data_IF_406541081146
#
_entry.id   IF_406541081146
#
_cell.length_a   1.000
_cell.length_b   1.000
_cell.length_c   1.000
_cell.angle_alpha   90.00
_cell.angle_beta   90.00
_cell.angle_gamma   90.00
#
_symmetry.space_group_name_H-M   'P 1'
#
loop_
_entity.id
_entity.type
_entity.pdbx_description
1 polymer ?
#
# COMPACT_ATOMS: atom_id res chain seq x y z
N UNK A 1 14.10 8.23 5.55
CA UNK A 1 13.28 7.83 6.18
C UNK A 1 12.47 7.79 5.09
N UNK A 2 11.45 6.75 4.15
CA UNK A 2 10.60 6.53 3.47
C UNK A 2 9.08 7.74 3.74
N UNK A 3 9.02 8.22 2.35
CA UNK A 3 7.99 9.15 2.38
C UNK A 3 6.60 8.28 2.38
N UNK A 4 5.76 8.28 3.47
CA UNK A 4 4.74 7.20 3.31
C UNK A 4 3.34 8.29 2.89
N UNK A 5 2.35 8.26 1.84
CA UNK A 5 1.65 9.28 1.97
C UNK A 5 0.77 9.21 3.45
N UNK A 6 0.38 10.20 3.55
CA UNK A 6 -0.79 10.35 5.08
C UNK A 6 -1.41 11.60 4.61
N UNK A 7 -2.52 11.67 5.30
CA UNK A 7 -3.56 12.47 5.05
C UNK A 7 -4.11 12.74 3.75
N UNK A 8 -4.53 11.26 2.72
CA UNK A 8 -4.33 11.63 1.52
C UNK A 8 -6.00 11.39 1.29
N UNK A 9 -7.15 11.27 2.36
CA UNK A 9 -8.30 11.51 2.56
C UNK A 9 -8.87 12.83 1.42
N UNK A 10 -8.63 13.57 2.07
CA UNK A 10 -9.07 15.24 1.76
C UNK A 10 -8.70 15.05 0.45
N UNK A 11 -7.50 15.00 -0.31
CA UNK A 11 -7.45 14.87 -1.51
C UNK A 11 -8.27 13.81 -2.53
N UNK A 12 -8.41 12.90 -1.79
CA UNK A 12 -9.32 12.09 -2.88
C UNK A 12 -10.72 12.58 -3.24
N UNK A 13 -10.99 13.27 -1.91
CA UNK A 13 -12.59 14.05 -1.50
C UNK A 13 -12.55 14.87 -2.52
N UNK A 14 -11.30 15.79 -2.80
CA UNK A 14 -11.35 16.84 -3.62
C UNK A 14 -11.18 17.02 -5.34
N UNK A 15 -10.82 15.41 -5.36
CA UNK A 15 -10.26 14.94 -7.03
C UNK A 15 -11.74 13.90 -7.37
N UNK A 16 -12.64 13.90 -6.35
CA UNK A 16 -14.41 13.17 -6.39
C UNK A 16 -15.24 13.92 -6.85
N UNK A 17 -14.94 15.17 -6.35
CA UNK A 17 -16.00 16.63 -6.06
C UNK A 17 -15.31 17.40 -7.58
N UNK A 18 -14.00 17.56 -8.04
CA UNK A 18 -13.61 17.90 -9.14
C UNK A 18 -14.23 17.55 -10.53
N UNK A 19 -14.11 15.99 -10.44
CA UNK A 19 -14.89 15.62 -11.58
C UNK A 19 -16.30 15.44 -12.02
N UNK A 20 -17.05 15.22 -10.88
CA UNK A 20 -18.40 15.54 -10.45
C UNK A 20 -18.71 16.72 -11.06
N UNK A 21 -17.92 17.78 -10.63
CA UNK A 21 -17.49 19.32 -10.99
C UNK A 21 -17.58 19.27 -12.81
N UNK A 22 -16.66 18.83 -13.23
CA UNK A 22 -16.21 18.75 -14.56
C UNK A 22 -17.20 17.90 -15.46
N UNK A 23 -17.70 16.87 -14.61
CA UNK A 23 -19.04 15.94 -15.42
C UNK A 23 -19.98 17.14 -15.58
N UNK A 24 -20.13 17.22 -14.66
CA UNK A 24 -21.59 18.37 -14.75
C UNK A 24 -21.33 19.94 -15.63
N UNK A 25 -20.45 20.33 -15.66
CA UNK A 25 -20.41 21.14 -16.54
C UNK A 25 -20.41 20.81 -18.14
N UNK A 26 -19.45 19.54 -18.58
CA UNK A 26 -20.05 19.06 -19.65
C UNK A 26 -21.34 19.05 -20.43
N UNK A 27 -22.54 18.90 -19.04
CA UNK A 27 -23.88 19.02 -19.84
C UNK A 27 -24.59 20.04 -20.01
N UNK A 28 -23.46 21.64 -19.86
CA UNK A 28 -24.19 22.22 -20.42
C UNK A 28 -23.92 23.26 -21.68
N UNK A 29 -25.23 23.75 -22.36
CA UNK A 29 -24.87 24.54 -23.57
C UNK A 29 -23.44 25.41 -23.38
N UNK A 30 -22.80 25.60 -22.37
CA UNK A 30 -22.19 26.90 -21.95
C UNK A 30 -20.64 26.41 -23.06
N UNK A 31 -20.51 24.98 -22.50
CA UNK A 31 -19.13 24.66 -22.39
C UNK A 31 -19.02 23.99 -23.76
N UNK A 32 -18.98 24.43 -24.66
CA UNK A 32 -19.47 23.78 -26.48
C UNK A 32 -18.02 24.56 -26.97
N UNK A 33 -17.56 25.31 -26.72
CA UNK A 33 -15.99 25.92 -26.85
C UNK A 33 -15.12 25.57 -26.46
N UNK A 34 -15.21 24.90 -24.91
CA UNK A 34 -14.22 24.25 -24.28
C UNK A 34 -14.54 22.52 -24.15
N UNK A 35 -15.44 21.99 -24.71
CA UNK A 35 -16.01 20.50 -24.68
C UNK A 35 -14.62 19.37 -24.75
N UNK A 36 -13.59 19.70 -25.34
CA UNK A 36 -12.51 19.08 -25.74
C UNK A 36 -11.30 19.08 -24.44
N UNK A 37 -10.96 20.32 -24.03
CA UNK A 37 -10.59 20.81 -23.29
C UNK A 37 -11.00 19.96 -21.34
N UNK A 38 -12.63 20.40 -21.46
CA UNK A 38 -12.85 19.71 -20.20
C UNK A 38 -13.04 18.64 -20.59
N UNK A 39 -12.94 17.65 -21.40
CA UNK A 39 -13.38 16.06 -21.21
C UNK A 39 -11.81 15.83 -21.21
N UNK A 40 -10.75 16.10 -21.95
CA UNK A 40 -9.51 16.14 -21.34
C UNK A 40 -9.26 15.93 -20.03
N UNK A 41 -9.67 17.37 -19.37
CA UNK A 41 -9.51 17.67 -17.97
C UNK A 41 -10.46 16.56 -17.16
N UNK A 42 -11.30 15.82 -17.43
CA UNK A 42 -12.19 14.89 -16.92
C UNK A 42 -11.25 13.44 -17.18
N UNK A 43 -10.48 13.24 -17.94
CA UNK A 43 -10.15 12.12 -18.09
C UNK A 43 -8.50 12.10 -17.28
N UNK A 44 -7.63 13.03 -17.45
CA UNK A 44 -6.42 13.55 -16.01
C UNK A 44 -7.43 13.43 -14.85
N UNK A 45 -8.48 13.93 -14.46
CA UNK A 45 -8.91 13.83 -13.07
C UNK A 45 -9.06 12.17 -12.91
N UNK A 46 -9.75 11.46 -13.66
CA UNK A 46 -10.41 10.02 -13.84
C UNK A 46 -9.10 9.17 -13.38
N UNK A 47 -8.15 9.20 -14.28
CA UNK A 47 -6.70 8.38 -14.29
C UNK A 47 -6.19 8.67 -13.23
N UNK A 48 -5.82 10.10 -12.78
CA UNK A 48 -5.38 10.04 -11.84
C UNK A 48 -5.97 9.98 -10.41
N UNK A 49 -7.35 9.72 -10.41
CA UNK A 49 -8.04 8.65 -9.14
C UNK A 49 -7.86 7.37 -9.10
N UNK A 50 -8.17 6.90 -10.18
CA UNK A 50 -7.44 5.32 -10.31
C UNK A 50 -5.68 4.76 -9.97
N UNK A 51 -5.14 5.73 -10.13
CA UNK A 51 -3.50 5.85 -10.11
C UNK A 51 -3.34 5.95 -8.57
N UNK A 52 -4.02 7.00 -7.84
CA UNK A 52 -3.86 7.41 -6.50
C UNK A 52 -4.98 6.29 -5.57
N UNK A 53 -5.76 5.28 -5.55
CA UNK A 53 -6.20 4.68 -5.34
C UNK A 53 -5.36 3.18 -5.36
N UNK A 54 -4.90 3.45 -6.25
CA UNK A 54 -3.44 2.05 -5.98
C UNK A 54 -2.50 2.35 -5.41
N UNK A 55 -1.96 3.34 -5.33
CA UNK A 55 -1.16 4.13 -4.86
C UNK A 55 -1.41 3.79 -3.32
N UNK A 56 -2.57 4.30 -3.02
CA UNK A 56 -2.77 3.75 -1.11
C UNK A 56 -2.92 2.13 -0.88
N UNK A 57 -3.53 1.84 -2.02
CA UNK A 57 -3.52 -0.06 -1.93
C UNK A 57 -1.92 -0.31 -1.60
N UNK A 58 -1.36 -0.14 -2.47
CA UNK A 58 0.47 -0.61 -2.26
C UNK A 58 0.77 -0.06 -1.26
N UNK A 59 0.52 1.15 -1.13
CA UNK A 59 1.10 1.83 0.60
C UNK A 59 0.63 1.08 1.79
N UNK A 60 -0.30 1.22 1.84
CA UNK A 60 -0.86 0.20 3.14
C UNK A 60 -0.59 -1.22 3.08
N UNK A 61 -0.11 -1.77 2.02
CA UNK A 61 0.23 -3.68 1.92
C UNK A 61 1.46 -3.44 2.29
N UNK A 62 2.47 -2.42 1.99
CA UNK A 62 3.83 -2.36 2.05
C UNK A 62 4.01 -1.89 3.32
N UNK A 63 3.65 -1.30 4.07
CA UNK A 63 3.83 -0.75 5.25
C UNK A 63 3.39 -2.18 5.99
N UNK A 64 2.66 -3.04 6.04
CA UNK A 64 2.01 -4.09 7.07
C UNK A 64 3.08 -5.10 6.68
N UNK A 65 4.09 -5.16 5.59
CA UNK A 65 4.72 -5.96 5.01
C UNK A 65 6.36 -5.36 5.95
N UNK A 66 6.45 -4.50 5.52
CA UNK A 66 8.09 -3.87 6.06
C UNK A 66 7.72 -4.22 7.54
N UNK A 67 7.15 -3.80 8.27
CA UNK A 67 6.77 -4.40 9.97
C UNK A 67 7.23 -5.87 10.05
N UNK A 68 6.76 -6.89 8.93
CA UNK A 68 7.28 -8.02 9.36
C UNK A 68 8.57 -8.57 9.00
N UNK A 69 9.11 -7.99 7.52
CA UNK A 69 10.63 -8.45 6.65
C UNK A 69 11.71 -7.38 7.01
N UNK A 70 11.57 -6.39 7.53
CA UNK A 70 12.64 -5.69 7.62
C UNK A 70 13.63 -5.70 8.90
N UNK A 71 13.30 -6.87 9.76
CA UNK A 71 14.63 -6.94 11.06
C UNK A 71 13.69 -7.86 12.20
N UNK A 72 12.51 -8.67 11.72
CA UNK A 72 12.30 -9.41 12.55
C UNK A 72 12.68 -11.44 12.35
N UNK A 73 12.50 -12.10 13.03
CA UNK A 73 13.04 -13.36 13.11
C UNK A 73 11.74 -14.69 11.91
N UNK A 74 10.69 -13.14 11.79
CA UNK A 74 9.78 -14.03 10.51
C UNK A 74 10.50 -13.94 9.35
N UNK A 75 11.52 -12.97 9.15
CA UNK A 75 12.35 -12.27 8.00
C UNK A 75 13.08 -13.94 7.95
N UNK A 76 13.42 -14.36 8.98
CA UNK A 76 14.48 -14.95 9.15
C UNK A 76 13.86 -16.77 8.68
N UNK A 77 12.51 -17.15 9.36
CA UNK A 77 12.05 -17.91 8.59
C UNK A 77 11.17 -18.18 7.74
N UNK A 78 11.23 -16.85 7.04
CA UNK A 78 10.86 -16.35 5.28
C UNK A 78 11.76 -15.96 4.45
N UNK A 79 12.76 -16.80 4.41
CA UNK A 79 14.05 -15.39 3.60
C UNK A 79 13.52 -15.37 2.24
N UNK A 80 12.74 -16.33 1.36
CA UNK A 80 12.38 -16.18 0.08
C UNK A 80 11.31 -15.02 -0.12
N UNK A 81 10.40 -15.17 0.85
CA UNK A 81 9.79 -13.89 0.56
C UNK A 81 10.19 -12.43 1.26
N UNK A 82 11.12 -12.30 2.50
CA UNK A 82 12.04 -11.36 3.16
C UNK A 82 12.99 -10.68 1.39
N UNK A 83 13.42 -11.63 1.01
CA UNK A 83 14.16 -11.66 -0.59
C UNK A 83 13.17 -10.61 -1.36
N UNK A 84 12.37 -11.38 -1.96
CA UNK A 84 11.13 -10.64 -2.58
C UNK A 84 10.78 -9.47 -2.20
N UNK A 85 10.49 -9.10 -0.91
CA UNK A 85 9.99 -7.70 -0.11
C UNK A 85 10.80 -7.23 -0.57
N UNK A 86 12.33 -6.87 0.02
CA UNK A 86 13.40 -6.11 0.10
C UNK A 86 13.67 -5.85 -1.66
N UNK A 87 13.26 -6.42 -2.76
CA UNK A 87 13.36 -5.90 -4.30
C UNK A 87 12.10 -4.66 -4.02
N UNK A 88 10.90 -4.80 -3.52
CA UNK A 88 9.82 -4.39 -3.92
C UNK A 88 10.22 -3.16 -2.80
N UNK A 89 10.66 -3.11 -1.55
CA UNK A 89 11.13 -1.98 -0.78
C UNK A 89 11.76 -1.08 -1.60
N UNK A 90 13.21 -1.37 -2.25
CA UNK A 90 13.85 -0.51 -3.12
C UNK A 90 13.32 0.38 -4.24
N UNK A 91 12.25 -0.43 -4.85
CA UNK A 91 11.57 -0.21 -6.07
C UNK A 91 10.58 1.03 -5.50
N UNK A 92 10.15 0.84 -4.26
CA UNK A 92 9.10 1.59 -3.24
C UNK A 92 9.98 2.78 -3.03
N UNK A 93 11.22 2.72 -2.30
CA UNK A 93 11.92 3.98 -1.90
C UNK A 93 12.24 4.91 -3.10
N UNK A 94 12.78 4.56 -4.80
CA UNK A 94 12.56 5.10 -5.68
C UNK A 94 11.22 5.58 -6.01
N UNK A 95 10.58 5.18 -6.20
CA UNK A 95 9.17 6.01 -6.70
C UNK A 95 8.69 6.72 -5.64
N UNK A 96 8.64 6.23 -4.75
CA UNK A 96 8.64 7.31 -3.52
C UNK A 96 8.79 8.64 -3.28
N UNK A 97 10.67 8.73 -3.67
CA UNK A 97 11.39 9.64 -3.62
C UNK A 97 10.87 10.64 -4.82
N UNK A 98 10.84 9.66 -6.15
CA UNK A 98 10.42 10.86 -7.44
C UNK A 98 8.86 11.35 -7.04
N UNK A 99 8.24 10.84 -6.49
CA UNK A 99 6.90 11.28 -5.84
C UNK A 99 7.31 12.47 -5.31
N UNK A 100 7.73 12.56 -4.20
CA UNK A 100 7.79 13.60 -3.11
C UNK A 100 8.67 14.56 -4.26
N UNK A 101 9.12 14.70 -4.78
CA UNK A 101 9.69 15.89 -5.51
C UNK A 101 8.68 16.36 -6.42
N UNK A 102 7.85 15.86 -7.16
CA UNK A 102 6.95 16.77 -7.35
C UNK A 102 5.63 16.99 -7.22
N UNK A 103 5.79 16.27 -5.72
CA UNK A 103 4.47 17.50 -4.77
C UNK A 103 3.01 17.30 -4.94
N UNK A 104 2.79 17.55 -6.72
CA UNK A 104 1.04 17.65 -6.35
C UNK A 104 1.02 16.16 -7.20
N UNK A 105 -0.30 15.83 -6.61
CA UNK A 105 -0.74 14.46 -7.04
C UNK A 105 -1.50 14.56 -8.68
N UNK A 106 -1.67 15.32 -9.51
CA UNK A 106 -1.79 14.87 -11.02
C UNK A 106 -0.76 14.28 -11.54
N UNK A 107 0.28 15.39 -11.52
CA UNK A 107 1.75 15.21 -12.19
C UNK A 107 2.13 14.02 -11.45
N UNK A 108 2.28 13.64 -10.18
CA UNK A 108 2.78 12.21 -9.56
C UNK A 108 2.38 11.45 -10.68
N UNK A 109 0.78 11.63 -10.67
CA UNK A 109 -0.30 9.95 -11.38
C UNK A 109 0.45 10.23 -12.73
N UNK A 110 0.35 10.99 -13.42
CA UNK A 110 1.26 11.04 -14.71
C UNK A 110 2.22 11.00 -14.75
N UNK A 111 3.32 10.47 -13.69
CA UNK A 111 4.42 10.03 -14.27
C UNK A 111 4.40 8.40 -14.66
N UNK A 112 5.02 7.94 -15.60
CA UNK A 112 5.22 6.59 -16.16
C UNK A 112 5.61 5.90 -15.41
N UNK A 113 7.05 6.22 -14.35
CA UNK A 113 7.27 4.87 -13.29
C UNK A 113 6.42 4.62 -12.87
N UNK A 114 5.93 5.89 -12.04
CA UNK A 114 4.44 5.12 -11.25
C UNK A 114 3.30 4.15 -11.51
N UNK A 115 3.23 4.54 -12.38
CA UNK A 115 2.07 4.30 -13.08
C UNK A 115 2.17 2.61 -13.44
N UNK A 116 3.38 2.31 -14.09
CA UNK A 116 4.47 0.66 -14.65
C UNK A 116 4.27 0.09 -13.24
N UNK A 117 4.76 0.72 -12.12
CA UNK A 117 5.55 -0.07 -10.83
C UNK A 117 4.84 -0.53 -9.94
N UNK A 118 3.15 0.40 -9.64
CA UNK A 118 2.30 0.35 -8.84
C UNK A 118 1.70 -1.47 -9.27
N UNK A 119 1.31 -1.35 -10.14
CA UNK A 119 0.41 -2.84 -10.89
C UNK A 119 1.15 -4.03 -10.16
N UNK A 120 2.79 -3.74 -10.68
CA UNK A 120 4.06 -4.69 -10.66
C UNK A 120 3.71 -4.85 -8.68
N UNK A 121 4.43 -4.27 -8.63
CA UNK A 121 4.62 -3.65 -7.04
C UNK A 121 3.43 -4.52 -5.75
N UNK A 122 2.18 -4.12 -6.69
CA UNK A 122 0.93 -4.90 -5.86
C UNK A 122 0.77 -6.27 -6.09
N UNK A 123 1.16 -7.11 -7.08
CA UNK A 123 1.05 -8.23 -7.23
C UNK A 123 2.04 -8.61 -6.52
N UNK A 124 3.13 -8.35 -6.05
CA UNK A 124 4.68 -8.95 -5.66
C UNK A 124 4.07 -9.01 -4.33
N UNK A 125 3.48 -8.03 -3.89
CA UNK A 125 3.19 -7.51 -2.02
C UNK A 125 2.18 -8.57 -2.04
N UNK A 126 1.11 -9.09 -2.77
CA UNK A 126 -0.25 -10.13 -2.45
C UNK A 126 0.30 -11.32 -2.53
N UNK A 127 1.63 -11.70 -3.31
CA UNK A 127 2.06 -12.93 -2.73
C UNK A 127 2.98 -12.97 -1.72
N UNK A 128 3.42 -12.50 -1.44
CA UNK A 128 4.23 -12.41 0.26
C UNK A 128 3.16 -12.05 0.99
N UNK A 129 2.29 -11.55 1.28
CA UNK A 129 0.84 -11.25 2.18
C UNK A 129 0.06 -12.79 2.13
N UNK A 130 -0.16 -13.52 1.16
CA UNK A 130 -0.57 -15.00 0.93
C UNK A 130 0.39 -16.07 1.66
N UNK A 131 1.70 -16.04 1.47
CA UNK A 131 2.87 -16.83 2.04
C UNK A 131 2.71 -16.36 3.53
N UNK A 132 2.43 -15.37 4.27
CA UNK A 132 2.78 -14.66 5.27
C UNK A 132 1.57 -15.10 6.02
N UNK A 133 0.14 -15.38 5.25
CA UNK A 133 -0.91 -16.21 6.29
C UNK A 133 -0.81 -17.21 5.82
N UNK A 134 -0.39 -18.17 4.97
CA UNK A 134 -0.09 -19.59 5.12
C UNK A 134 1.07 -19.97 6.59
N UNK A 135 2.03 -19.13 6.70
CA UNK A 135 2.69 -19.56 7.58
C UNK A 135 2.11 -19.57 8.85
N UNK A 136 1.58 -18.38 9.12
CA UNK A 136 0.54 -17.90 10.37
C UNK A 136 -0.85 -19.00 10.36
N UNK A 137 -1.09 -19.50 9.37
CA UNK A 137 -2.18 -20.83 9.39
C UNK A 137 -1.19 -22.25 9.94
N UNK A 138 0.01 -22.37 9.40
CA UNK A 138 1.08 -23.67 9.94
C UNK A 138 1.48 -23.52 11.36
N UNK A 139 1.56 -22.17 11.88
CA UNK A 139 2.05 -22.41 13.13
C UNK A 139 0.51 -22.36 14.05
N UNK A 140 -0.46 -21.80 13.95
CA UNK A 140 -1.73 -22.69 14.18
C UNK A 140 -2.16 -23.67 14.30
N UNK A 141 -1.69 -24.03 13.33
CA UNK A 141 -2.15 -25.51 13.55
C UNK A 141 -1.56 -26.44 14.34
N UNK A 142 -0.16 -26.15 14.33
CA UNK A 142 1.08 -26.84 14.97
C UNK A 142 0.57 -26.25 16.77
N UNK A 143 0.20 -24.92 16.56
CA UNK A 143 -0.75 -24.99 18.03
C UNK A 143 -1.51 -24.05 18.09
N UNK A 144 -2.71 -24.97 18.27
CA UNK A 144 -4.42 -24.56 18.24
C UNK A 144 -4.61 -23.27 19.21
N UNK A 145 -3.86 -22.71 20.43
CA UNK A 145 -4.23 -21.82 21.11
C UNK A 145 -3.92 -20.67 20.18
N UNK A 146 -3.27 -20.31 19.24
CA UNK A 146 -2.83 -19.41 18.08
C UNK A 146 -4.00 -19.08 17.82
N UNK A 147 -5.59 -19.98 17.31
CA UNK A 147 -6.84 -19.63 17.10
C UNK A 147 -7.22 -18.49 17.22
N UNK A 148 -6.91 -18.37 18.67
CA UNK A 148 -7.93 -17.20 19.42
C UNK A 148 -6.81 -15.71 19.83
N UNK A 149 -6.03 -15.90 18.77
CA UNK A 149 -4.86 -14.52 18.77
C UNK A 149 -5.02 -13.96 17.09
N UNK A 150 -5.53 -12.41 17.11
CA UNK A 150 -5.88 -11.86 15.54
C UNK A 150 -3.80 -12.06 14.74
N UNK A 151 -3.87 -11.98 13.80
CA UNK A 151 -2.65 -11.80 12.59
C UNK A 151 -1.73 -10.86 13.51
N UNK A 152 -2.33 -9.75 13.79
CA UNK A 152 -1.23 -8.53 14.58
C UNK A 152 -0.71 -9.22 15.37
N UNK A 153 -1.19 -9.59 16.61
CA UNK A 153 -0.54 -10.21 18.13
C UNK A 153 -0.01 -11.64 18.03
N UNK A 154 -0.66 -12.41 17.07
CA UNK A 154 0.23 -13.82 16.59
C UNK A 154 1.85 -13.50 15.96
N UNK A 155 1.82 -12.49 14.85
CA UNK A 155 3.17 -11.67 14.63
C UNK A 155 3.97 -11.31 15.90
N UNK A 156 3.43 -10.34 16.39
CA UNK A 156 4.43 -10.16 17.85
C UNK A 156 4.43 -11.11 18.51
N UNK A 157 4.07 -12.31 18.78
CA UNK A 157 4.34 -13.11 19.89
C UNK A 157 5.55 -14.11 19.22
N UNK A 158 5.51 -14.36 17.44
CA UNK A 158 5.96 -14.85 16.73
C UNK A 158 7.37 -14.10 16.57
N UNK A 159 7.46 -12.74 16.86
CA UNK A 159 8.56 -12.09 16.24
C UNK A 159 9.17 -11.95 17.87
N UNK A 160 8.92 -12.22 18.94
CA UNK A 160 9.61 -12.25 20.01
C UNK A 160 9.71 -13.86 20.84
N UNK A 161 9.68 -14.78 20.34
CA UNK A 161 9.82 -16.04 20.37
C UNK A 161 11.59 -16.42 20.29
N UNK A 162 12.59 -15.61 19.77
CA UNK A 162 13.50 -15.81 20.36
C UNK A 162 13.92 -15.22 21.04
N UNK A 163 13.60 -14.07 21.99
CA UNK A 163 14.14 -13.90 23.11
C UNK A 163 13.39 -14.37 24.05
N UNK A 164 14.32 -15.43 25.40
CA UNK A 164 13.22 -15.74 26.58
C UNK A 164 12.60 -15.19 27.40
N UNK A 165 13.59 -13.70 27.36
CA UNK A 165 13.25 -12.61 28.51
C UNK A 165 11.79 -11.61 28.47
N UNK A 166 11.73 -11.57 27.08
CA UNK A 166 9.99 -10.96 27.05
C UNK A 166 8.70 -11.68 26.90
N UNK A 167 8.84 -12.73 26.71
CA UNK A 167 7.96 -13.96 26.59
C UNK A 167 7.07 -14.37 28.13
N UNK A 168 7.35 -13.85 29.25
CA UNK A 168 6.03 -13.76 30.77
C UNK A 168 5.59 -12.82 30.40
N UNK A 169 5.59 -11.52 30.10
CA UNK A 169 4.25 -10.83 29.89
C UNK A 169 3.16 -10.60 29.59
N UNK A 170 3.23 -11.83 28.98
CA UNK A 170 2.12 -12.44 27.54
C UNK A 170 1.26 -13.61 27.89
N UNK A 171 1.49 -14.52 29.13
CA UNK A 171 1.22 -15.41 29.91
C UNK A 171 -0.17 -15.98 31.14
N UNK A 172 -0.69 -14.43 31.10
CA UNK A 172 -1.83 -14.34 32.26
C UNK A 172 -3.01 -13.61 31.23
N UNK A 173 -3.41 -14.89 30.45
CA UNK A 173 -4.92 -14.44 30.48
C UNK A 173 -5.85 -15.58 30.50
#
# INVERSE_FOLDING_TARGET
GINILAAYGAVVEELEESQMNVQTYLTQRQVAPFREEATELLGKLSDSSDILEQWIKVSMMWCSLESVFTGGDIAKQMPMEAKKFAKVDKDWQKVMAKAFETKLVIPACENELLKTSLPTMYSELEKCQKSLEGYLEAKRNKFPRFFFVSNPGLLMILSQGSDPTTMNAHYEK
#
